data_IF_497027980894
#
_entry.id   IF_497027980894
#
_cell.length_a   1.000
_cell.length_b   1.000
_cell.length_c   1.000
_cell.angle_alpha   90.00
_cell.angle_beta   90.00
_cell.angle_gamma   90.00
#
_symmetry.space_group_name_H-M   'P 1'
#
loop_
_entity.id
_entity.type
_entity.pdbx_description
1 polymer ?
#
# COMPACT_ATOMS: atom_id res chain seq x y z
N UNK A 1 -14.15 26.22 -45.93
CA UNK A 1 -13.93 26.86 -44.62
C UNK A 1 -14.34 26.67 -43.33
N UNK A 2 -13.16 26.20 -42.56
CA UNK A 2 -13.96 25.59 -41.09
C UNK A 2 -12.67 25.74 -40.44
N UNK A 3 -12.53 26.98 -39.53
CA UNK A 3 -11.48 27.34 -38.80
C UNK A 3 -11.61 26.75 -37.41
N UNK A 4 -10.49 26.16 -36.82
CA UNK A 4 -10.57 25.64 -35.51
C UNK A 4 -10.77 26.76 -34.44
N UNK A 5 -11.28 26.10 -33.18
CA UNK A 5 -10.98 27.04 -32.18
C UNK A 5 -9.79 27.34 -31.67
N UNK A 6 -9.11 28.56 -30.93
CA UNK A 6 -8.13 29.11 -30.98
C UNK A 6 -8.15 28.52 -29.26
N UNK A 7 -7.07 27.53 -28.60
CA UNK A 7 -6.87 27.67 -27.22
C UNK A 7 -6.35 28.86 -26.63
N UNK A 8 -6.88 29.04 -25.51
CA UNK A 8 -6.66 30.48 -25.08
C UNK A 8 -5.34 29.77 -23.84
N UNK A 9 -4.34 30.77 -24.24
CA UNK A 9 -3.29 30.88 -22.86
C UNK A 9 -3.65 31.45 -21.50
N UNK A 10 -3.53 30.30 -20.97
CA UNK A 10 -3.94 30.32 -19.29
C UNK A 10 -2.34 30.74 -19.02
N UNK A 11 -2.31 31.89 -18.60
CA UNK A 11 -0.64 32.83 -18.40
C UNK A 11 -0.59 32.11 -16.38
N UNK A 12 0.49 31.46 -16.62
CA UNK A 12 1.41 31.31 -15.38
C UNK A 12 1.15 32.65 -14.43
N UNK A 13 0.16 32.92 -13.28
CA UNK A 13 0.92 33.50 -11.99
C UNK A 13 1.86 32.64 -11.20
N UNK A 14 2.81 33.06 -10.97
CA UNK A 14 3.68 32.36 -10.22
C UNK A 14 3.41 33.09 -8.80
N UNK A 15 2.71 32.28 -7.80
CA UNK A 15 2.22 32.74 -6.32
C UNK A 15 2.99 31.74 -5.43
N UNK A 16 3.85 31.63 -4.72
CA UNK A 16 3.58 30.66 -3.63
C UNK A 16 3.02 30.70 -2.91
N UNK A 17 1.47 30.00 -3.19
CA UNK A 17 0.54 29.76 -1.75
C UNK A 17 0.62 29.27 -1.20
N UNK A 18 0.93 29.15 -0.29
CA UNK A 18 1.51 28.09 1.02
C UNK A 18 0.50 27.14 1.30
N UNK A 19 0.45 26.05 0.58
CA UNK A 19 -0.07 24.98 0.88
C UNK A 19 -0.45 24.34 2.54
N UNK A 20 -1.44 24.98 2.92
CA UNK A 20 -2.40 24.87 4.38
C UNK A 20 -1.51 23.21 4.94
N UNK A 21 -1.40 23.38 5.85
CA UNK A 21 -0.90 22.82 7.29
C UNK A 21 -1.69 21.44 6.82
N UNK A 22 -1.07 19.86 6.08
CA UNK A 22 -2.01 19.19 6.26
C UNK A 22 -2.13 18.11 7.17
N UNK A 23 -3.72 18.45 7.71
CA UNK A 23 -4.17 17.95 8.96
C UNK A 23 -4.31 16.42 8.61
N UNK A 24 -3.45 15.74 9.61
CA UNK A 24 -3.57 13.94 9.72
C UNK A 24 -4.08 14.24 11.09
N UNK A 25 -5.62 13.43 10.74
CA UNK A 25 -5.88 12.99 12.14
C UNK A 25 -6.03 11.44 12.28
N UNK A 26 -5.13 10.58 13.39
CA UNK A 26 -5.10 9.49 13.75
C UNK A 26 -6.04 9.18 14.70
N UNK A 27 -7.53 8.59 14.18
CA UNK A 27 -8.50 7.67 15.25
C UNK A 27 -8.23 6.36 15.29
N UNK A 28 -8.18 5.96 16.48
CA UNK A 28 -8.40 4.63 16.76
C UNK A 28 -9.60 3.98 16.98
N UNK A 29 -10.18 2.83 16.51
CA UNK A 29 -11.27 2.25 16.92
C UNK A 29 -10.96 1.15 17.66
N UNK A 30 -11.07 0.91 18.86
CA UNK A 30 -11.31 -0.09 19.56
C UNK A 30 -12.06 -0.87 19.38
N UNK A 31 -11.70 -2.47 18.84
CA UNK A 31 -13.39 -3.43 18.36
C UNK A 31 -13.45 -4.19 19.95
N UNK A 32 -13.91 -3.40 21.11
CA UNK A 32 -14.01 -4.42 22.17
C UNK A 32 -14.50 -5.36 22.07
N UNK A 33 -15.00 -6.03 21.51
CA UNK A 33 -15.10 -7.40 20.94
C UNK A 33 -14.63 -9.05 20.54
N UNK A 34 -13.34 -8.69 19.99
CA UNK A 34 -12.00 -9.23 19.66
C UNK A 34 -10.81 -9.19 20.41
N UNK A 35 -10.22 -10.47 20.33
CA UNK A 35 -8.49 -10.30 20.74
C UNK A 35 -7.97 -10.20 20.18
N UNK A 36 -8.31 -9.43 18.81
CA UNK A 36 -7.41 -8.98 17.65
C UNK A 36 -6.81 -7.62 17.87
N UNK A 37 -6.18 -7.68 16.74
CA UNK A 37 -5.27 -5.97 16.64
C UNK A 37 -6.43 -4.98 16.38
N UNK A 38 -5.71 -3.70 16.26
CA UNK A 38 -6.57 -2.47 16.69
C UNK A 38 -7.14 -2.12 15.08
N UNK A 39 -8.31 -1.16 15.03
CA UNK A 39 -8.54 -1.08 13.58
C UNK A 39 -8.21 0.73 13.56
N UNK A 40 -7.46 1.07 12.78
CA UNK A 40 -6.63 2.53 13.04
C UNK A 40 -7.36 3.10 11.79
N UNK A 41 -8.23 4.06 11.60
CA UNK A 41 -9.07 5.15 10.62
C UNK A 41 -7.68 6.27 10.78
N UNK A 42 -6.83 6.30 9.33
CA UNK A 42 -6.09 7.33 9.16
C UNK A 42 -6.75 8.36 8.12
N UNK A 43 -7.56 9.75 8.55
CA UNK A 43 -8.18 10.72 7.90
C UNK A 43 -6.62 11.44 7.60
N UNK A 44 -6.75 11.43 6.19
CA UNK A 44 -5.62 12.30 5.39
C UNK A 44 -6.82 13.07 4.58
N UNK A 45 -5.85 14.47 4.49
CA UNK A 45 -6.22 14.99 3.54
C UNK A 45 -5.27 15.10 2.20
N UNK A 46 -6.21 14.65 1.33
CA UNK A 46 -5.49 13.92 -0.35
C UNK A 46 -5.06 15.17 -0.74
N UNK A 47 -3.44 15.17 -0.64
CA UNK A 47 -3.18 16.24 -1.30
C UNK A 47 -2.58 15.60 -2.48
N UNK A 48 -3.24 16.19 -4.16
CA UNK A 48 -2.74 15.93 -5.41
C UNK A 48 -1.29 16.47 -5.57
N UNK A 49 -0.35 15.31 -5.06
CA UNK A 49 1.21 15.49 -5.80
C UNK A 49 1.12 14.86 -7.22
N UNK A 50 1.08 15.76 -7.89
CA UNK A 50 1.86 15.04 -9.31
C UNK A 50 2.88 13.98 -9.24
N UNK A 51 2.87 12.58 -9.67
CA UNK A 51 3.82 11.89 -9.32
C UNK A 51 5.22 12.15 -9.64
N UNK A 52 6.52 12.36 -9.10
CA UNK A 52 7.58 12.72 -9.28
C UNK A 52 8.19 11.26 -10.21
N UNK A 53 7.90 10.32 -10.38
CA UNK A 53 8.67 9.38 -11.43
C UNK A 53 7.51 8.66 -12.26
N UNK A 54 6.99 9.23 -13.43
CA UNK A 54 7.13 8.38 -14.37
C UNK A 54 5.50 7.47 -14.77
N UNK A 55 5.02 7.12 -13.91
CA UNK A 55 3.58 6.73 -14.15
C UNK A 55 2.34 7.53 -14.42
N UNK A 56 1.64 8.16 -15.46
CA UNK A 56 0.62 9.02 -15.07
C UNK A 56 -0.36 8.77 -14.82
N UNK A 57 -1.52 9.12 -14.20
CA UNK A 57 -2.59 9.21 -13.80
C UNK A 57 -3.61 9.31 -14.88
N UNK A 58 -3.92 8.38 -16.13
CA UNK A 58 -4.32 9.20 -16.96
C UNK A 58 -5.92 8.59 -16.97
N UNK A 59 -6.28 7.47 -16.51
CA UNK A 59 -7.68 7.09 -16.68
C UNK A 59 -8.73 7.42 -15.30
N UNK A 60 -9.76 7.74 -15.38
CA UNK A 60 -11.02 8.02 -14.22
C UNK A 60 -10.93 6.82 -13.91
N UNK A 61 -10.87 5.50 -14.33
CA UNK A 61 -10.56 4.17 -13.66
C UNK A 61 -10.14 3.87 -12.81
N UNK A 62 -8.49 4.63 -12.60
CA UNK A 62 -7.67 4.15 -11.61
C UNK A 62 -7.04 5.78 -10.68
N UNK A 63 -7.32 6.36 -10.23
CA UNK A 63 -7.37 7.23 -9.29
C UNK A 63 -6.37 6.88 -8.25
N UNK A 64 -5.34 7.01 -8.39
CA UNK A 64 -4.34 6.77 -7.44
C UNK A 64 -4.06 8.18 -7.08
N UNK A 65 -3.59 7.99 -5.85
CA UNK A 65 -3.43 8.87 -5.01
C UNK A 65 -1.86 8.76 -4.40
N UNK A 66 -1.24 9.72 -4.51
CA UNK A 66 0.15 9.64 -3.42
C UNK A 66 -0.19 10.39 -2.16
N UNK A 67 0.95 9.52 -1.53
CA UNK A 67 1.06 10.07 0.53
C UNK A 67 1.91 10.83 0.32
N UNK A 68 1.37 12.10 1.15
CA UNK A 68 2.41 13.24 1.17
C UNK A 68 3.55 12.68 2.38
N UNK A 69 4.74 12.77 2.28
CA UNK A 69 6.03 12.39 2.89
C UNK A 69 5.83 12.57 4.44
N UNK A 70 4.80 13.39 4.67
CA UNK A 70 4.48 13.57 6.73
C UNK A 70 3.63 12.49 7.03
N UNK A 71 3.09 12.45 5.84
CA UNK A 71 1.91 11.19 6.37
C UNK A 71 3.17 9.63 6.47
N UNK A 72 3.84 9.70 5.13
CA UNK A 72 5.02 8.09 5.33
C UNK A 72 5.42 8.04 6.58
N UNK A 73 6.30 9.41 7.39
CA UNK A 73 6.95 9.41 8.17
C UNK A 73 5.69 9.15 9.72
N UNK A 74 4.85 9.56 9.68
CA UNK A 74 4.00 9.27 10.80
C UNK A 74 3.48 7.35 10.70
N UNK A 75 3.66 6.61 9.28
CA UNK A 75 3.31 5.67 9.24
C UNK A 75 4.54 5.03 10.30
N UNK A 76 5.97 5.44 9.13
CA UNK A 76 7.23 4.92 10.13
C UNK A 76 7.07 4.42 11.55
N UNK A 77 6.72 5.92 11.92
CA UNK A 77 6.92 6.15 13.63
C UNK A 77 5.17 5.09 14.31
N UNK A 78 4.72 4.86 13.78
CA UNK A 78 3.44 3.89 14.05
C UNK A 78 4.38 2.58 13.59
N UNK A 79 4.67 2.03 12.72
CA UNK A 79 4.74 0.69 12.14
C UNK A 79 6.88 0.21 13.41
N UNK A 80 7.26 1.63 14.43
CA UNK A 80 8.10 0.77 15.01
C UNK A 80 7.15 0.93 16.05
N UNK A 81 6.54 1.58 16.87
CA UNK A 81 5.70 1.50 18.00
C UNK A 81 5.00 0.05 18.35
N UNK A 82 4.08 -0.13 17.00
CA UNK A 82 3.25 -1.53 16.49
C UNK A 82 4.51 -2.85 16.25
N UNK A 83 5.53 -2.38 16.09
CA UNK A 83 6.36 -3.59 15.70
C UNK A 83 6.13 -4.33 14.67
N UNK A 84 5.70 -3.36 13.89
CA UNK A 84 5.26 -4.23 12.23
C UNK A 84 6.53 -4.35 11.40
N UNK A 85 6.70 -5.85 11.38
CA UNK A 85 7.59 -6.35 10.29
C UNK A 85 7.30 -6.90 9.39
N UNK A 86 6.11 -6.77 8.89
CA UNK A 86 5.28 -7.30 7.77
C UNK A 86 3.74 -6.50 7.59
N UNK A 87 3.80 -5.87 6.80
CA UNK A 87 3.10 -5.23 6.17
C UNK A 87 2.05 -5.90 4.72
N UNK A 88 0.58 -6.09 4.37
CA UNK A 88 0.03 -6.71 3.30
C UNK A 88 -0.79 -4.88 2.81
N UNK A 89 -0.51 -4.55 2.18
CA UNK A 89 -0.58 -3.37 1.61
C UNK A 89 -1.57 -3.85 0.43
N UNK A 90 -3.16 -3.31 0.48
CA UNK A 90 -4.23 -3.12 -0.40
C UNK A 90 -4.40 -1.69 -0.96
N UNK A 91 -4.17 -1.79 -2.36
CA UNK A 91 -4.43 -0.25 -2.82
C UNK A 91 -3.68 0.63 -2.61
N UNK A 92 -2.34 0.05 -1.77
CA UNK A 92 -1.42 1.15 -1.11
C UNK A 92 0.15 0.98 -1.93
N UNK A 93 0.08 2.10 -2.77
CA UNK A 93 1.14 1.13 -3.67
C UNK A 93 2.60 2.26 -3.30
N UNK A 94 1.90 3.76 -3.10
CA UNK A 94 3.11 4.08 -2.50
C UNK A 94 3.72 3.83 -1.39
N UNK A 95 2.87 3.34 -0.09
CA UNK A 95 3.54 2.77 1.39
C UNK A 95 4.20 1.55 0.91
N UNK A 96 3.31 0.62 -0.25
CA UNK A 96 4.23 -0.54 -0.08
C UNK A 96 5.60 0.00 -0.80
N UNK A 97 6.20 0.76 -1.33
CA UNK A 97 7.23 1.18 -2.05
C UNK A 97 8.07 2.16 -1.12
N UNK A 98 7.61 2.65 -0.01
CA UNK A 98 8.27 3.68 1.06
C UNK A 98 8.63 2.18 2.10
N UNK A 99 8.01 1.23 2.53
CA UNK A 99 8.54 0.06 3.31
C UNK A 99 9.81 -0.77 2.35
N UNK A 100 9.41 -1.28 1.08
CA UNK A 100 10.37 -1.74 0.65
C UNK A 100 11.70 -1.14 0.05
N UNK A 101 11.60 0.25 -0.20
CA UNK A 101 12.78 0.71 -1.10
C UNK A 101 13.82 0.70 0.06
N UNK A 102 13.79 0.01 1.39
CA UNK A 102 15.49 -0.07 1.98
C UNK A 102 15.70 -1.34 1.49
N UNK A 103 15.12 -2.46 1.30
CA UNK A 103 15.31 -3.86 1.00
C UNK A 103 15.38 -3.99 -0.83
N UNK A 104 14.85 -2.93 -1.92
CA UNK A 104 15.78 -3.01 -2.92
C UNK A 104 16.72 -2.02 -3.19
N UNK A 105 17.16 -1.25 -2.30
CA UNK A 105 18.64 -0.35 -2.32
C UNK A 105 19.38 -1.55 -1.74
N UNK A 106 19.49 -2.38 -0.72
CA UNK A 106 20.69 -3.76 -0.36
C UNK A 106 20.15 -4.41 -1.75
N UNK A 107 19.14 -5.03 -2.40
CA UNK A 107 19.42 -5.65 -2.97
C UNK A 107 20.13 -5.17 -4.58
N UNK A 108 20.62 -4.44 -4.88
CA UNK A 108 20.89 -3.02 -6.07
C UNK A 108 22.88 -3.16 -5.12
N UNK A 109 22.95 -2.75 -4.40
CA UNK A 109 24.55 -2.77 -3.93
C UNK A 109 25.21 -3.88 -3.36
N UNK A 110 24.34 -5.03 -3.58
CA UNK A 110 24.85 -6.64 -3.27
C UNK A 110 25.30 -7.44 -4.69
N UNK A 111 23.96 -6.89 -5.58
CA UNK A 111 24.30 -6.68 -7.03
C UNK A 111 25.51 -6.48 -7.63
N UNK A 112 25.94 -5.49 -7.37
CA UNK A 112 27.40 -4.68 -7.57
C UNK A 112 28.35 -5.40 -7.06
N UNK A 113 28.68 -5.35 -5.95
CA UNK A 113 29.42 -6.14 -5.29
C UNK A 113 29.95 -7.59 -6.10
N UNK A 114 29.28 -8.16 -6.41
CA UNK A 114 29.36 -9.86 -7.02
C UNK A 114 30.12 -9.17 -8.69
N UNK A 115 29.23 -8.28 -9.48
CA UNK A 115 29.92 -8.13 -10.68
C UNK A 115 31.58 -7.27 -10.52
N UNK A 116 31.88 -6.28 -9.59
CA UNK A 116 33.12 -6.22 -9.37
C UNK A 116 34.24 -7.40 -9.12
N UNK A 117 34.05 -8.37 -8.19
CA UNK A 117 34.65 -9.14 -7.73
C UNK A 117 34.85 -10.48 -8.67
N UNK A 118 34.35 -10.38 -9.66
CA UNK A 118 34.97 -11.68 -11.33
C UNK A 118 35.05 -10.65 -12.45
N UNK A 119 36.60 -10.56 -12.57
CA UNK A 119 36.78 -9.82 -14.06
C UNK A 119 37.18 -10.94 -14.97
N UNK A 120 37.14 -12.24 -14.89
CA UNK A 120 38.06 -13.46 -15.64
C UNK A 120 37.28 -15.01 -15.98
N UNK A 121 36.22 -14.49 -16.12
CA UNK A 121 35.14 -15.95 -17.28
C UNK A 121 34.16 -15.28 -17.94
N UNK A 122 34.35 -15.83 -19.04
CA UNK A 122 33.57 -15.35 -20.15
C UNK A 122 31.90 -16.33 -20.29
N UNK A 123 30.81 -15.21 -20.54
CA UNK A 123 30.17 -16.16 -20.15
C UNK A 123 28.79 -17.06 -20.62
N UNK A 124 28.91 -18.64 -20.50
CA UNK A 124 28.03 -19.62 -20.52
C UNK A 124 27.15 -19.26 -19.95
N UNK A 125 25.71 -19.44 -20.89
CA UNK A 125 24.18 -19.54 -20.57
C UNK A 125 23.92 -20.40 -19.43
N UNK A 126 23.37 -19.35 -18.68
CA UNK A 126 22.17 -20.17 -17.31
C UNK A 126 22.29 -19.14 -16.51
N UNK A 127 21.34 -17.86 -16.09
CA UNK A 127 20.30 -17.15 -15.25
C UNK A 127 19.30 -18.14 -15.06
N UNK A 128 19.52 -18.51 -14.95
CA UNK A 128 17.92 -19.54 -13.68
C UNK A 128 18.40 -20.12 -13.01
N UNK A 129 19.21 -20.31 -12.06
CA UNK A 129 19.10 -21.07 -10.82
C UNK A 129 20.15 -19.80 -9.36
N UNK A 130 20.39 -18.75 -9.72
CA UNK A 130 21.12 -18.08 -8.71
C UNK A 130 19.87 -17.88 -7.00
N UNK A 131 20.24 -19.03 -6.33
CA UNK A 131 19.90 -19.70 -5.02
C UNK A 131 20.30 -18.21 -3.98
N UNK A 132 20.35 -17.18 -4.56
CA UNK A 132 20.61 -15.71 -3.72
C UNK A 132 19.99 -15.44 -2.29
N UNK A 133 18.92 -16.57 -1.80
CA UNK A 133 18.30 -16.82 -0.50
C UNK A 133 18.75 -17.80 0.33
N UNK A 134 20.00 -18.27 0.13
CA UNK A 134 20.20 -19.64 0.75
C UNK A 134 21.14 -19.52 1.82
N UNK A 135 21.30 -18.48 2.17
CA UNK A 135 21.60 -18.04 3.87
C UNK A 135 20.45 -17.08 4.35
N UNK A 136 19.81 -17.83 5.95
CA UNK A 136 19.09 -16.88 6.07
C UNK A 136 19.63 -15.78 6.63
N UNK A 137 19.13 -15.25 5.65
CA UNK A 137 19.75 -13.30 6.34
C UNK A 137 19.22 -13.38 8.00
N UNK A 138 19.91 -13.31 8.86
CA UNK A 138 19.21 -12.88 10.58
C UNK A 138 18.28 -12.18 10.23
N UNK A 139 17.00 -12.87 10.66
CA UNK A 139 15.70 -12.00 10.68
C UNK A 139 15.57 -10.64 11.33
N UNK A 140 16.66 -10.59 11.79
CA UNK A 140 17.16 -8.60 12.20
C UNK A 140 17.39 -7.95 11.47
N UNK A 141 17.69 -7.89 10.50
CA UNK A 141 18.84 -7.24 9.42
C UNK A 141 17.91 -6.94 8.38
N UNK A 142 16.71 -7.35 7.82
CA UNK A 142 16.15 -7.40 6.32
C UNK A 142 15.13 -6.45 6.70
N UNK A 143 15.40 -5.27 7.50
CA UNK A 143 14.01 -4.31 7.73
C UNK A 143 12.76 -4.64 7.57
N UNK A 144 11.61 -4.24 7.43
CA UNK A 144 10.20 -4.20 7.51
C UNK A 144 10.04 -5.30 5.70
N UNK A 145 9.25 -5.93 5.74
CA UNK A 145 8.74 -6.36 4.06
C UNK A 145 7.35 -6.09 4.14
N UNK A 146 7.50 -5.90 2.36
CA UNK A 146 5.66 -5.46 2.20
C UNK A 146 5.23 -6.70 1.13
N UNK A 147 3.73 -6.68 0.83
CA UNK A 147 3.32 -7.13 -0.71
C UNK A 147 2.29 -6.46 -0.41
N UNK A 148 1.79 -5.70 -1.74
CA UNK A 148 1.02 -5.06 -2.69
C UNK A 148 0.05 -6.14 -3.30
N UNK A 149 -1.45 -5.81 -2.95
CA UNK A 149 -2.67 -6.50 -3.72
C UNK A 149 -3.09 -5.02 -4.57
N UNK A 150 -2.99 -5.17 -5.57
CA UNK A 150 -3.71 -3.71 -6.33
C UNK A 150 -4.10 -4.18 -7.51
N UNK A 151 -5.44 -3.71 -7.71
CA UNK A 151 -5.72 -3.77 -9.47
C UNK A 151 -5.29 -3.15 -10.44
N UNK A 152 -4.29 -2.16 -10.09
CA UNK A 152 -3.35 -1.56 -11.61
C UNK A 152 -2.21 -3.09 -11.81
N UNK A 153 -2.78 -3.95 -13.15
CA UNK A 153 -1.19 -4.88 -13.34
C UNK A 153 -0.08 -3.81 -13.81
N UNK A 154 -0.01 -2.60 -14.12
CA UNK A 154 1.34 -1.79 -14.40
C UNK A 154 2.00 -1.84 -13.46
N UNK A 155 1.79 -2.37 -11.99
CA UNK A 155 2.81 -2.10 -10.89
C UNK A 155 3.22 -3.88 -10.99
N UNK A 156 2.67 -4.72 -11.45
CA UNK A 156 3.21 -5.68 -12.10
C UNK A 156 4.83 -6.22 -12.20
N UNK A 157 5.21 -4.59 -13.24
CA UNK A 157 6.16 -5.10 -14.07
C UNK A 157 7.61 -4.20 -13.10
N UNK A 158 7.01 -3.51 -12.25
CA UNK A 158 8.34 -2.63 -11.47
C UNK A 158 8.20 -3.68 -10.10
N UNK A 159 7.72 -4.65 -9.54
CA UNK A 159 7.82 -5.18 -8.60
C UNK A 159 8.08 -6.82 -9.03
N UNK A 160 8.58 -7.26 -7.52
CA UNK A 160 9.06 -8.93 -8.10
C UNK A 160 7.73 -9.96 -7.54
N UNK A 161 7.72 -10.60 -8.29
CA UNK A 161 6.64 -11.04 -8.02
C UNK A 161 6.01 -12.01 -6.55
N UNK A 162 6.61 -12.13 -5.55
CA UNK A 162 6.56 -12.45 -4.61
C UNK A 162 6.18 -11.11 -3.85
N UNK A 163 5.98 -10.12 -4.16
CA UNK A 163 5.71 -9.06 -3.74
C UNK A 163 4.96 -8.37 -4.14
N UNK A 164 3.65 -8.79 -4.99
CA UNK A 164 2.79 -7.99 -6.07
C UNK A 164 1.50 -9.39 -6.71
N UNK A 165 0.40 -9.01 -5.96
CA UNK A 165 -0.81 -9.69 -6.79
C UNK A 165 -1.83 -8.83 -7.34
N UNK A 166 -2.19 -9.00 -8.46
CA UNK A 166 -3.31 -8.38 -9.07
C UNK A 166 -4.62 -8.71 -8.32
N UNK A 167 -5.40 -8.31 -7.44
CA UNK A 167 -5.97 -8.03 -6.76
C UNK A 167 -7.20 -7.10 -6.77
N UNK A 168 -8.61 -7.61 -6.91
CA UNK A 168 -9.54 -6.43 -6.69
C UNK A 168 -10.34 -6.51 -5.15
N UNK A 169 -10.02 -5.66 -4.78
CA UNK A 169 -10.64 -4.60 -2.92
C UNK A 169 -11.59 -5.05 -2.80
N UNK A 170 -12.28 -4.82 -4.04
CA UNK A 170 -14.05 -4.70 -3.84
C UNK A 170 -15.26 -5.85 -3.66
N UNK A 171 -14.21 -6.65 -4.21
CA UNK A 171 -14.85 -7.95 -4.91
C UNK A 171 -14.10 -9.71 -3.94
N UNK A 172 -12.78 -8.94 -3.70
CA UNK A 172 -11.58 -9.91 -2.72
C UNK A 172 -11.73 -11.11 -3.49
N UNK A 173 -11.16 -10.63 -5.02
CA UNK A 173 -10.78 -11.80 -5.58
C UNK A 173 -9.29 -11.48 -6.71
N UNK A 174 -8.92 -12.07 -6.61
CA UNK A 174 -7.29 -12.55 -6.90
C UNK A 174 -7.77 -12.71 -8.52
N UNK A 175 -6.70 -11.87 -9.46
CA UNK A 175 -6.80 -12.37 -10.95
C UNK A 175 -5.70 -13.43 -11.81
N UNK A 176 -4.69 -13.10 -10.76
CA UNK A 176 -3.53 -14.40 -11.62
C UNK A 176 -3.38 -15.27 -10.46
N UNK A 177 -3.78 -16.92 -9.93
CA UNK A 177 -3.92 -17.41 -8.86
C UNK A 177 -1.92 -17.56 -8.63
N UNK A 178 -0.85 -17.34 -9.80
CA UNK A 178 0.18 -17.63 -9.13
C UNK A 178 0.75 -16.60 -8.45
N UNK A 179 0.57 -15.32 -8.75
CA UNK A 179 0.40 -14.02 -7.99
C UNK A 179 -0.07 -14.24 -6.47
N UNK A 180 -0.77 -14.43 -6.12
CA UNK A 180 -1.93 -14.71 -4.93
C UNK A 180 -1.33 -16.28 -4.03
N UNK A 181 -0.96 -17.03 -4.86
CA UNK A 181 0.22 -18.30 -4.15
C UNK A 181 1.65 -17.33 -3.66
N UNK A 182 2.10 -16.61 -4.63
CA UNK A 182 3.19 -16.39 -4.28
C UNK A 182 3.60 -15.38 -3.22
N UNK A 183 2.49 -14.32 -2.92
CA UNK A 183 2.48 -13.43 -1.86
C UNK A 183 1.80 -13.65 -1.00
N UNK A 184 1.27 -15.23 -1.07
CA UNK A 184 0.15 -15.40 0.65
C UNK A 184 1.14 -15.64 1.13
N UNK A 185 2.86 -16.11 1.63
CA UNK A 185 3.75 -16.58 2.43
C UNK A 185 3.59 -14.85 3.66
N UNK A 186 3.71 -13.95 2.88
CA UNK A 186 4.20 -13.08 3.50
C UNK A 186 2.89 -12.36 3.80
N UNK A 187 1.79 -12.42 3.19
CA UNK A 187 0.67 -11.64 3.95
C UNK A 187 0.31 -12.86 5.09
N UNK A 188 0.36 -13.94 5.22
CA UNK A 188 -0.04 -14.80 6.00
C UNK A 188 0.65 -14.57 7.55
N UNK A 189 1.57 -13.38 7.27
CA UNK A 189 2.63 -13.23 8.75
C UNK A 189 2.09 -11.89 8.67
N UNK A 190 1.54 -10.74 8.20
CA UNK A 190 1.41 -9.57 7.95
C UNK A 190 0.81 -9.21 9.43
N UNK A 191 1.28 -8.36 10.26
CA UNK A 191 1.24 -7.46 11.70
C UNK A 191 0.38 -6.47 11.46
N UNK A 192 0.45 -6.19 10.11
CA UNK A 192 -0.20 -4.47 9.84
C UNK A 192 -0.74 -4.70 8.39
N UNK A 193 -2.00 -4.22 7.99
CA UNK A 193 -2.93 -4.33 6.72
C UNK A 193 -3.10 -3.03 6.56
N UNK A 194 -3.00 -2.71 5.27
CA UNK A 194 -3.03 -1.01 5.06
C UNK A 194 -3.58 -1.04 3.69
N UNK A 195 -5.05 -0.28 3.96
CA UNK A 195 -6.07 -0.27 3.10
C UNK A 195 -6.30 1.08 2.54
N UNK A 196 -6.18 1.85 1.10
CA UNK A 196 -6.72 2.86 0.73
C UNK A 196 -7.74 2.34 -0.54
N UNK A 197 -9.43 2.23 -0.17
CA UNK A 197 -9.84 1.98 -1.30
C UNK A 197 -9.90 3.59 -2.25
N UNK A 198 -10.83 2.65 -3.13
CA UNK A 198 -11.17 4.29 -4.02
C UNK A 198 -12.25 5.45 -3.63
N UNK A 199 -12.14 6.40 -4.05
CA UNK A 199 -13.54 7.10 -3.63
C UNK A 199 -14.37 6.82 -3.90
N UNK A 200 -15.72 7.00 -3.71
CA UNK A 200 -17.20 6.51 -3.65
C UNK A 200 -17.64 5.06 -4.23
N UNK A 201 -16.40 4.27 -2.80
CA UNK A 201 -16.94 3.01 -3.00
C UNK A 201 -18.19 2.81 -1.99
N UNK A 202 -19.19 1.60 -2.51
CA UNK A 202 -19.59 1.24 -1.74
C UNK A 202 -19.33 0.57 -0.64
N UNK A 203 -20.01 1.34 0.54
CA UNK A 203 -19.65 1.77 1.72
C UNK A 203 -19.87 -0.34 2.37
N UNK A 204 -21.25 -0.96 2.04
CA UNK A 204 -21.17 -2.15 2.30
C UNK A 204 -19.79 -2.61 2.08
N UNK A 205 -20.09 -3.16 1.11
CA UNK A 205 -18.46 -3.88 0.01
C UNK A 205 -17.20 -3.79 0.82
N UNK A 206 -17.03 -2.24 1.14
CA UNK A 206 -16.13 -2.03 1.95
C UNK A 206 -15.84 -2.86 3.29
N UNK A 207 -16.98 -2.55 3.64
CA UNK A 207 -16.98 -3.68 5.29
C UNK A 207 -17.10 -5.27 5.25
N UNK A 208 -17.53 -5.31 3.77
CA UNK A 208 -17.34 -7.19 4.17
C UNK A 208 -16.48 -7.55 3.47
N UNK A 209 -15.09 -6.51 3.08
CA UNK A 209 -13.89 -7.09 2.50
C UNK A 209 -13.19 -6.82 4.43
N UNK A 210 -13.72 -5.75 4.78
CA UNK A 210 -12.56 -5.68 6.04
C UNK A 210 -12.70 -6.34 7.21
N UNK A 211 -14.20 -7.10 7.04
CA UNK A 211 -14.76 -7.64 7.84
C UNK A 211 -13.84 -9.79 7.64
N UNK A 212 -13.74 -9.65 6.84
CA UNK A 212 -12.80 -11.21 5.79
C UNK A 212 -11.41 -10.69 6.72
N UNK A 213 -11.06 -9.58 6.17
CA UNK A 213 -9.72 -8.94 6.59
C UNK A 213 -9.48 -9.37 7.83
N UNK A 214 -10.13 -9.09 8.74
CA UNK A 214 -9.96 -9.20 10.30
C UNK A 214 -9.81 -10.43 10.79
N UNK A 215 -11.12 -11.20 9.97
CA UNK A 215 -10.96 -13.02 10.21
C UNK A 215 -9.95 -13.69 9.67
N UNK A 216 -9.34 -13.35 8.74
CA UNK A 216 -8.31 -14.28 8.07
C UNK A 216 -6.73 -13.24 9.11
N UNK A 217 -6.54 -12.65 9.22
CA UNK A 217 -5.43 -11.76 9.76
C UNK A 217 -5.92 -11.07 11.45
N UNK A 218 -6.85 -12.13 12.25
CA UNK A 218 -7.03 -11.40 13.38
C UNK A 218 -5.92 -10.47 14.34
N UNK A 219 -4.64 -10.69 14.39
CA UNK A 219 -4.15 -10.57 15.14
C UNK A 219 -3.31 -9.05 14.58
N UNK A 220 -3.65 -8.72 13.56
CA UNK A 220 -2.98 -7.39 12.46
C UNK A 220 -3.91 -6.41 12.63
N UNK A 221 -2.91 -5.45 12.72
CA UNK A 221 -3.43 -3.56 12.73
C UNK A 221 -3.97 -3.24 11.30
N UNK A 222 -5.40 -2.76 11.28
CA UNK A 222 -5.63 -2.14 9.98
C UNK A 222 -5.91 -0.99 10.13
N UNK A 223 -4.84 -0.37 9.15
CA UNK A 223 -4.72 1.16 8.84
C UNK A 223 -5.48 1.22 8.20
N UNK A 224 -6.99 1.86 7.80
CA UNK A 224 -7.68 2.40 6.70
C UNK A 224 -7.30 3.98 6.33
N UNK A 225 -7.29 4.14 5.25
CA UNK A 225 -7.01 5.59 4.45
C UNK A 225 -8.48 5.65 4.03
N UNK A 226 -8.85 6.72 4.45
CA UNK A 226 -10.65 7.22 4.04
C UNK A 226 -10.57 9.09 3.89
N UNK A 227 -11.32 9.04 2.80
CA UNK A 227 -11.90 10.77 2.91
C UNK A 227 -12.69 11.15 4.08
N UNK A 228 -12.08 12.57 4.53
CA UNK A 228 -12.76 12.56 5.58
C UNK A 228 -14.59 13.18 5.96
N UNK A 229 -14.88 13.30 4.41
CA UNK A 229 -16.42 14.05 4.32
C UNK A 229 -17.62 12.31 4.10
N UNK A 230 -16.51 11.45 5.20
CA UNK A 230 -17.77 10.18 4.91
C UNK A 230 -17.81 9.06 6.69
N UNK A 231 -16.82 9.95 7.36
CA UNK A 231 -16.23 9.53 8.58
C UNK A 231 -17.67 8.65 9.28
N UNK A 232 -18.84 10.13 9.16
CA UNK A 232 -20.16 9.81 10.32
C UNK A 232 -20.65 8.27 9.68
N UNK A 233 -20.84 8.09 8.61
CA UNK A 233 -21.45 6.53 7.94
C UNK A 233 -20.97 5.41 8.09
N UNK A 234 -19.34 5.71 8.10
CA UNK A 234 -18.10 4.36 8.04
C UNK A 234 -17.60 4.55 9.50
N UNK A 235 -18.02 5.37 10.50
CA UNK A 235 -17.96 5.25 11.83
C UNK A 235 -19.48 4.35 12.67
N UNK A 236 -20.76 4.90 12.50
CA UNK A 236 -21.80 4.25 12.85
C UNK A 236 -21.94 3.00 12.08
N UNK A 237 -21.25 2.21 11.13
CA UNK A 237 -20.93 1.37 10.57
C UNK A 237 -20.58 0.18 11.32
N UNK A 238 -18.94 0.63 11.56
CA UNK A 238 -18.07 -0.15 11.67
C UNK A 238 -18.12 -0.68 13.31
N UNK A 239 -18.86 0.42 14.07
CA UNK A 239 -19.28 0.41 15.52
C UNK A 239 -20.24 0.01 15.94
N UNK A 240 -21.27 0.33 15.31
CA UNK A 240 -22.80 -0.86 15.67
C UNK A 240 -22.27 -2.50 15.51
N UNK A 241 -21.40 -2.60 14.64
CA UNK A 241 -21.32 -4.23 15.31
C UNK A 241 -20.60 -4.75 16.01
N UNK A 242 -20.59 -3.57 17.26
CA UNK A 242 -20.15 -4.22 18.34
C UNK A 242 -21.20 -3.83 19.27
N UNK A 243 -21.52 -3.12 19.46
CA UNK A 243 -22.95 -2.84 20.22
C UNK A 243 -23.96 -4.22 19.63
N UNK A 244 -24.25 -4.53 18.78
CA UNK A 244 -25.01 -5.68 18.18
C UNK A 244 -25.06 -6.87 18.91
N UNK A 245 -23.69 -7.16 19.16
CA UNK A 245 -23.19 -8.40 19.96
C UNK A 245 -23.06 -8.43 21.69
N UNK A 246 -22.74 -7.37 22.45
CA UNK A 246 -23.33 -7.20 23.84
C UNK A 246 -24.85 -6.65 23.99
N UNK A 247 -25.89 -6.90 22.96
CA UNK A 247 -27.16 -6.91 23.56
C UNK A 247 -27.83 -8.09 23.18
N UNK A 248 -26.89 -8.80 22.28
CA UNK A 248 -27.70 -10.38 22.51
C UNK A 248 -26.91 -11.41 23.04
#
# INVERSE_FOLDING_TARGET
MSSLPQMRDCKRRGGAAKLPDLMIELEVIEDKGSRGGDIHLIQTQLVFEESTEGLPSQDEKHAQYFFAPSVLAMLDDFFERAQVRRALCIGTPCVHEHIMQPFYSRLLSAKRSFQESSPSCPPSKSLASAGVLSSNPHVGDIGRLSCLWDLDQRLRYVNMPRFYAQYNMLTDTFHVEAEQKATRELATQATCILLDPPFGVPLAALRAVIRRLRHQYPLAHVLLFFPYFNKASLLLDITATVYKRLLL
#
